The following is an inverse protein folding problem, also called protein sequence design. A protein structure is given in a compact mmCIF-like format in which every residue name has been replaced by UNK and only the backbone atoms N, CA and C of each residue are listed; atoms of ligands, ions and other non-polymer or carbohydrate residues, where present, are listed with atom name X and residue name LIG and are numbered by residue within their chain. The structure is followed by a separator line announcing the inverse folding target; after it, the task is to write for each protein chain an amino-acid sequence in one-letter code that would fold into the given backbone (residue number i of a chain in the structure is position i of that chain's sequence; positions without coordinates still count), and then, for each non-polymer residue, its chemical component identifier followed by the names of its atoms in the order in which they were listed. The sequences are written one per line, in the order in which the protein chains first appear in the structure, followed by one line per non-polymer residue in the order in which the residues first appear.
data_IF_942273276288
#
_entry.id   IF_942273276288
#
_cell.length_a   1.000
_cell.length_b   1.000
_cell.length_c   1.000
_cell.angle_alpha   90.00
_cell.angle_beta   90.00
_cell.angle_gamma   90.00
#
_symmetry.space_group_name_H-M   'P 1'
#
loop_
_entity.id
_entity.type
_entity.pdbx_description
1 polymer ?
#
# COMPACT_ATOMS: atom_id res chain seq x y z
N UNK A 1 -20.22 9.70 -4.26
CA UNK A 1 -18.55 9.85 -4.60
C UNK A 1 -18.48 8.43 -5.30
N UNK A 2 -17.63 9.04 -6.27
CA UNK A 2 -17.36 7.54 -6.88
C UNK A 2 -16.17 6.73 -6.47
N UNK A 3 -15.49 5.62 -7.22
CA UNK A 3 -14.61 4.87 -6.69
C UNK A 3 -13.01 5.06 -6.37
N UNK A 4 -12.89 5.83 -7.77
CA UNK A 4 -11.84 6.93 -7.31
C UNK A 4 -11.37 7.80 -6.20
N UNK A 5 -12.85 9.13 -6.15
CA UNK A 5 -12.75 10.21 -5.37
C UNK A 5 -12.47 9.06 -3.64
N UNK A 6 -13.85 7.87 -3.48
CA UNK A 6 -13.39 6.87 -2.39
C UNK A 6 -12.08 6.41 -2.35
N UNK A 7 -10.94 6.16 -2.68
CA UNK A 7 -9.61 5.92 -3.07
C UNK A 7 -8.85 6.99 -2.21
N UNK A 8 -8.89 8.30 -3.27
CA UNK A 8 -8.13 9.53 -2.82
C UNK A 8 -8.97 9.66 -1.14
N UNK A 9 -9.81 10.08 -0.88
CA UNK A 9 -10.26 9.83 0.17
C UNK A 9 -9.34 9.42 1.30
N UNK A 10 -9.61 7.60 1.18
CA UNK A 10 -8.83 6.90 2.25
C UNK A 10 -7.45 7.38 2.21
N UNK A 11 -7.09 7.49 0.89
CA UNK A 11 -5.41 7.96 0.96
C UNK A 11 -4.82 8.84 1.77
N UNK A 12 -5.97 10.10 1.74
CA UNK A 12 -5.72 11.39 2.94
C UNK A 12 -5.53 11.06 3.88
N UNK A 13 -6.40 10.59 4.03
CA UNK A 13 -7.03 10.38 5.76
C UNK A 13 -6.52 9.04 6.54
N UNK A 14 -5.86 7.84 5.79
CA UNK A 14 -5.76 6.58 5.92
C UNK A 14 -4.17 7.07 6.95
N UNK A 15 -3.77 6.32 8.05
CA UNK A 15 -2.50 6.52 8.54
C UNK A 15 -1.34 5.43 7.88
N UNK A 16 -0.72 5.38 7.54
CA UNK A 16 0.98 4.55 7.08
C UNK A 16 0.88 3.19 8.41
N UNK A 17 1.32 2.36 7.65
CA UNK A 17 1.56 0.81 8.19
C UNK A 17 2.31 1.14 10.02
N UNK A 18 3.28 2.27 9.11
CA UNK A 18 4.18 2.13 10.80
C UNK A 18 3.93 3.62 11.01
N UNK A 19 4.53 3.67 12.53
CA UNK A 19 4.28 4.99 12.89
C UNK A 19 5.27 6.06 12.54
N UNK A 20 4.84 7.14 12.34
CA UNK A 20 5.43 8.16 11.85
C UNK A 20 7.02 8.54 12.41
N UNK A 21 7.84 7.77 11.67
CA UNK A 21 9.21 8.30 12.62
C UNK A 21 10.02 8.01 10.66
N UNK A 22 11.20 9.17 10.39
CA UNK A 22 11.59 8.73 9.36
C UNK A 22 12.00 7.53 9.16
N UNK A 23 11.82 6.85 7.48
CA UNK A 23 11.66 7.88 6.61
C UNK A 23 9.92 7.71 6.49
N UNK A 24 9.67 7.11 6.93
CA UNK A 24 7.87 6.90 7.36
C UNK A 24 7.07 8.48 7.25
N UNK A 25 5.93 8.92 5.83
CA UNK A 25 5.62 9.87 5.93
C UNK A 25 3.99 9.94 6.03
N UNK A 26 3.14 11.00 6.06
CA UNK A 26 1.62 10.51 5.91
C UNK A 26 1.30 11.33 5.52
N UNK A 27 0.00 11.65 4.38
CA UNK A 27 -0.73 12.61 4.11
C UNK A 27 -1.70 13.57 4.83
N UNK A 28 -2.59 12.96 6.27
CA UNK A 28 -3.58 13.04 7.31
C UNK A 28 -2.79 14.69 7.84
N UNK A 29 -1.86 15.38 8.08
CA UNK A 29 -1.60 16.37 8.32
C UNK A 29 -1.50 17.46 7.35
N UNK A 30 -1.58 17.35 5.54
CA UNK A 30 -1.82 18.08 5.16
C UNK A 30 -3.84 18.83 4.28
N UNK A 31 -3.21 20.43 4.29
CA UNK A 31 -4.21 20.70 4.00
C UNK A 31 -4.78 20.49 2.22
N UNK A 32 -5.23 19.10 1.75
CA UNK A 32 -5.46 18.76 0.53
C UNK A 32 -6.95 19.04 -0.15
N UNK A 33 -6.41 19.78 -1.49
CA UNK A 33 -8.43 19.89 -1.96
C UNK A 33 -8.31 18.63 -2.47
N UNK A 34 -9.52 18.28 -2.50
CA UNK A 34 -10.87 17.70 -2.75
C UNK A 34 -10.31 16.78 -4.30
N UNK A 35 -10.47 15.77 -4.64
CA UNK A 35 -10.10 15.20 -5.84
C UNK A 35 -11.07 15.98 -7.05
N UNK A 36 -11.07 16.23 -8.01
CA UNK A 36 -12.05 16.76 -9.36
C UNK A 36 -13.17 16.00 -9.60
N UNK A 37 -14.14 16.37 -9.75
CA UNK A 37 -15.28 15.62 -9.75
C UNK A 37 -15.29 14.87 -11.52
N UNK A 38 -14.29 15.37 -12.70
CA UNK A 38 -13.79 15.08 -13.56
C UNK A 38 -12.23 14.33 -14.09
N UNK A 39 -12.25 13.44 -12.71
CA UNK A 39 -10.97 12.87 -12.45
C UNK A 39 -10.65 11.71 -13.11
N UNK A 40 -9.95 11.47 -14.01
CA UNK A 40 -10.36 9.85 -14.59
C UNK A 40 -8.50 9.28 -14.59
N UNK A 41 -8.76 8.11 -14.76
CA UNK A 41 -7.73 7.23 -14.39
C UNK A 41 -7.61 6.08 -15.63
N UNK A 42 -6.71 6.08 -16.58
CA UNK A 42 -7.00 5.35 -17.97
C UNK A 42 -5.46 4.46 -17.80
N UNK A 43 -4.55 4.91 -17.18
CA UNK A 43 -3.21 3.93 -16.98
C UNK A 43 -3.54 2.49 -16.26
N UNK A 44 -2.48 1.74 -16.00
CA UNK A 44 -2.54 0.36 -15.88
C UNK A 44 -3.63 -0.04 -14.20
N UNK A 45 -4.79 -0.75 -14.91
CA UNK A 45 -5.74 -1.21 -13.44
C UNK A 45 -5.03 -1.81 -12.35
N UNK A 46 -3.21 -2.07 -12.06
CA UNK A 46 -3.12 -2.68 -10.90
C UNK A 46 -3.31 -1.55 -9.92
N UNK A 47 -3.80 -2.16 -8.88
CA UNK A 47 -3.87 -1.06 -7.77
C UNK A 47 -2.56 -0.29 -7.25
N UNK A 48 -1.51 -0.87 -7.38
CA UNK A 48 -0.46 -0.25 -7.05
C UNK A 48 0.01 1.16 -7.80
N UNK A 49 -0.50 1.34 -9.47
CA UNK A 49 -0.20 2.48 -10.33
C UNK A 49 -1.31 3.28 -9.57
N UNK A 50 -2.61 2.98 -10.41
CA UNK A 50 -3.75 3.71 -9.14
C UNK A 50 -3.30 4.68 -7.98
N UNK A 51 -3.05 3.85 -7.10
CA UNK A 51 -2.41 4.44 -5.96
C UNK A 51 -1.15 5.35 -6.31
N UNK A 52 -0.38 5.01 -6.99
CA UNK A 52 0.68 6.02 -6.83
C UNK A 52 0.17 7.56 -7.57
N UNK A 53 -1.38 7.11 -8.81
CA UNK A 53 -1.45 8.36 -9.62
C UNK A 53 -2.29 8.99 -8.48
N UNK A 54 -2.93 8.92 -7.61
CA UNK A 54 -3.80 9.54 -6.33
C UNK A 54 -2.93 10.11 -5.51
N UNK A 55 -2.02 9.80 -5.18
CA UNK A 55 -0.55 9.65 -4.61
C UNK A 55 -0.17 11.05 -4.92
N UNK A 56 0.11 11.09 -6.18
CA UNK A 56 0.38 12.32 -7.08
C UNK A 56 -0.45 13.64 -6.90
N UNK A 57 -1.14 12.96 -7.43
CA UNK A 57 -3.01 14.12 -7.66
C UNK A 57 -2.82 14.67 -5.73
N UNK A 58 -2.70 13.82 -4.76
CA UNK A 58 -2.92 14.52 -3.51
C UNK A 58 -1.80 15.58 -3.00
N UNK A 59 -0.29 14.88 -3.64
CA UNK A 59 0.67 15.69 -3.05
C UNK A 59 0.70 17.29 -3.48
N UNK A 60 -0.27 16.98 -5.11
CA UNK A 60 -0.24 18.02 -5.98
C UNK A 60 -0.95 19.26 -5.79
N UNK A 61 -2.00 18.57 -4.96
CA UNK A 61 -3.60 19.25 -4.70
C UNK A 61 -3.45 19.85 -3.20
N UNK A 62 -1.85 19.56 -2.81
CA UNK A 62 -1.07 20.17 -1.47
C UNK A 62 -0.58 21.57 -1.74
N UNK A 63 -0.95 22.73 -0.92
CA UNK A 63 0.06 24.11 -0.60
C UNK A 63 1.19 23.49 -0.38
N UNK A 64 1.70 22.39 0.38
CA UNK A 64 3.27 21.71 1.13
C UNK A 64 4.03 21.63 -0.35
N UNK A 65 3.17 20.68 -0.98
CA UNK A 65 4.45 20.53 -2.32
C UNK A 65 4.04 21.08 -3.51
N UNK A 66 5.36 20.54 -4.23
CA UNK A 66 5.38 21.20 -5.59
C UNK A 66 6.00 19.90 -6.07
N UNK A 67 5.24 19.46 -7.25
CA UNK A 67 5.65 17.84 -7.93
C UNK A 67 6.92 18.51 -8.94
N UNK A 68 8.38 18.12 -8.31
CA UNK A 68 9.61 18.35 -9.86
C UNK A 68 10.05 17.38 -10.64
N UNK A 69 9.12 16.03 -10.39
CA UNK A 69 9.70 15.16 -11.49
C UNK A 69 8.56 14.12 -10.57
N UNK A 70 8.25 13.34 -11.64
CA UNK A 70 7.28 11.78 -11.60
C UNK A 70 8.03 10.82 -12.53
N UNK A 71 7.71 9.23 -11.80
CA UNK A 71 8.27 7.83 -12.50
C UNK A 71 9.68 8.26 -13.36
N UNK A 72 10.72 8.64 -12.68
CA UNK A 72 11.85 8.63 -12.85
C UNK A 72 12.29 7.18 -13.25
N UNK A 73 12.57 6.79 -14.43
CA UNK A 73 13.14 5.00 -14.66
C UNK A 73 14.51 5.24 -14.77
N UNK A 74 15.50 5.11 -13.78
CA UNK A 74 16.87 4.76 -13.81
C UNK A 74 17.23 3.59 -14.70
N UNK A 75 18.60 3.68 -15.85
CA UNK A 75 18.81 2.64 -16.69
C UNK A 75 20.80 2.80 -16.37
N UNK A 76 21.24 1.78 -16.16
CA UNK A 76 22.85 2.10 -16.41
C UNK A 76 23.02 2.09 -16.99
N UNK A 77 24.71 2.19 -17.65
CA UNK A 77 25.61 2.51 -18.57
C UNK A 77 25.18 1.64 -20.18
N UNK A 78 24.74 0.51 -19.42
CA UNK A 78 24.46 -0.70 -20.92
C UNK A 78 22.63 -0.46 -20.73
N UNK A 79 22.28 0.65 -20.56
CA UNK A 79 20.93 0.60 -20.55
C UNK A 79 19.96 -0.12 -20.05
N UNK A 80 20.13 -1.15 -18.82
CA UNK A 80 19.42 -1.78 -18.40
C UNK A 80 18.66 -1.45 -17.26
N UNK A 81 17.56 -1.45 -17.02
CA UNK A 81 16.48 -0.71 -15.75
C UNK A 81 17.03 -1.11 -14.25
N UNK A 82 17.30 -0.40 -13.68
CA UNK A 82 18.15 -0.53 -12.37
C UNK A 82 16.70 -0.07 -11.24
N UNK A 83 15.89 0.53 -11.86
CA UNK A 83 14.39 0.64 -11.01
C UNK A 83 14.07 2.05 -11.63
N UNK A 84 12.92 2.46 -10.76
CA UNK A 84 12.46 3.79 -10.52
C UNK A 84 12.20 4.46 -9.16
N UNK A 85 12.17 5.95 -10.00
CA UNK A 85 11.80 6.74 -8.50
C UNK A 85 10.33 7.23 -8.93
N UNK A 86 9.41 7.24 -7.51
CA UNK A 86 7.82 7.62 -7.64
C UNK A 86 7.67 8.85 -8.19
N UNK A 87 8.55 9.81 -7.02
CA UNK A 87 8.51 11.39 -6.93
C UNK A 87 9.49 11.92 -6.37
N UNK A 88 9.75 12.77 -6.89
CA UNK A 88 10.42 14.07 -6.29
C UNK A 88 9.80 15.40 -6.20
N UNK A 89 10.01 15.98 -5.27
CA UNK A 89 9.06 17.16 -4.94
C UNK A 89 9.95 18.31 -3.98
N UNK A 90 9.53 19.10 -3.90
CA UNK A 90 9.72 20.71 -3.18
C UNK A 90 8.61 20.52 -2.15
N UNK A 91 9.45 20.57 -1.16
CA UNK A 91 8.83 20.82 -0.04
C UNK A 91 8.94 21.86 0.51
N UNK A 92 7.87 22.97 0.08
CA UNK A 92 7.93 24.32 0.61
C UNK A 92 7.96 24.98 1.81
N UNK A 93 7.07 24.38 2.58
CA UNK A 93 7.61 24.74 4.09
C UNK A 93 8.75 24.51 4.93
N UNK A 94 9.78 23.33 4.04
CA UNK A 94 11.17 23.45 4.59
C UNK A 94 11.88 23.76 3.86
N UNK A 95 11.62 24.37 2.87
CA UNK A 95 12.38 24.27 1.52
C UNK A 95 13.55 23.73 1.24
N UNK A 96 13.12 22.09 1.40
CA UNK A 96 13.85 21.24 0.71
C UNK A 96 13.31 20.22 -0.46
N UNK A 97 14.05 19.54 -1.19
CA UNK A 97 13.92 18.25 -2.10
C UNK A 97 13.60 16.94 -1.30
N UNK A 98 12.80 16.57 -1.82
CA UNK A 98 12.40 14.89 -1.26
C UNK A 98 11.84 14.35 -2.32
N UNK A 99 12.66 12.68 -1.80
CA UNK A 99 12.17 11.71 -2.28
C UNK A 99 11.33 10.86 -2.03
N UNK A 100 10.14 10.58 -2.64
CA UNK A 100 9.29 10.23 -2.23
C UNK A 100 8.82 8.87 -2.83
N UNK A 101 8.97 7.67 -2.09
CA UNK A 101 8.43 6.33 -2.75
C UNK A 101 7.12 6.18 -1.96
N UNK A 102 5.94 5.59 -2.69
CA UNK A 102 4.59 5.59 -2.22
C UNK A 102 4.36 3.86 -2.50
N UNK A 103 3.67 2.90 -1.60
CA UNK A 103 3.00 1.74 -1.28
C UNK A 103 2.00 1.77 -0.81
N UNK A 104 1.06 0.67 -1.53
CA UNK A 104 -0.39 0.16 -0.77
C UNK A 104 -0.28 -1.43 -0.41
N UNK A 105 -0.28 -1.73 0.33
CA UNK A 105 -0.17 -3.14 1.23
C UNK A 105 -1.33 -3.68 1.72
N UNK A 106 -1.28 -5.27 1.63
CA UNK A 106 -2.36 -6.24 2.24
C UNK A 106 -1.26 -7.14 2.87
N UNK A 107 -1.33 -7.30 4.57
CA UNK A 107 -0.75 -8.55 4.93
C UNK A 107 -1.30 -9.04 6.25
N UNK A 108 -1.43 -10.34 6.08
CA UNK A 108 -1.83 -11.69 6.86
C UNK A 108 -1.03 -12.26 7.97
N UNK A 109 -1.38 -11.82 9.00
CA UNK A 109 -0.21 -12.38 10.08
C UNK A 109 -0.34 -13.89 10.26
N UNK A 110 0.62 -14.64 10.15
CA UNK A 110 1.19 -16.07 10.22
C UNK A 110 2.44 -15.95 10.78
N UNK A 111 2.50 -17.45 11.81
CA UNK A 111 3.69 -17.51 12.62
C UNK A 111 4.75 -16.35 12.98
N UNK A 112 4.28 -15.13 13.17
CA UNK A 112 5.03 -13.87 13.45
C UNK A 112 5.47 -13.16 12.24
N UNK A 113 5.39 -13.52 11.21
CA UNK A 113 5.16 -13.32 9.68
C UNK A 113 3.80 -12.76 8.95
N UNK A 114 4.56 -11.73 8.68
CA UNK A 114 3.39 -10.89 7.57
C UNK A 114 3.20 -10.96 6.55
N UNK A 115 2.30 -11.96 5.71
CA UNK A 115 2.97 -12.21 4.24
C UNK A 115 1.43 -11.84 3.71
N UNK A 116 1.97 -11.70 2.35
CA UNK A 116 0.57 -10.77 1.35
C UNK A 116 0.12 -12.12 1.01
N UNK A 117 -1.19 -12.13 0.34
CA UNK A 117 -1.91 -12.88 -0.19
C UNK A 117 -1.26 -13.94 -1.04
N UNK A 118 -0.84 -13.20 -1.73
CA UNK A 118 0.54 -14.28 -2.53
C UNK A 118 1.68 -14.02 -1.45
N UNK A 119 2.32 -15.52 -0.87
CA UNK A 119 3.14 -15.40 0.08
C UNK A 119 4.49 -15.11 -0.12
N UNK A 120 4.85 -14.80 -1.48
CA UNK A 120 6.32 -14.66 -1.78
C UNK A 120 6.32 -12.99 -1.10
N UNK A 121 5.31 -12.20 -1.42
CA UNK A 121 5.55 -10.46 -0.83
C UNK A 121 5.22 -11.08 0.86
N UNK A 122 6.42 -10.40 1.54
CA UNK A 122 6.50 -10.09 3.06
C UNK A 122 6.75 -8.95 3.67
N UNK A 123 5.91 -8.33 4.59
CA UNK A 123 6.65 -7.27 4.91
C UNK A 123 7.63 -6.64 4.93
N UNK A 124 8.23 -7.62 5.82
CA UNK A 124 9.82 -7.67 6.12
C UNK A 124 10.62 -7.38 5.27
N UNK A 125 10.68 -8.18 4.19
CA UNK A 125 11.08 -8.59 2.75
C UNK A 125 11.06 -7.15 1.90
N UNK A 126 9.79 -6.72 1.46
CA UNK A 126 9.25 -5.57 1.01
C UNK A 126 9.51 -3.70 1.79
N UNK A 127 9.77 -4.15 3.10
CA UNK A 127 10.15 -2.84 4.07
C UNK A 127 11.94 -2.96 3.48
N UNK A 128 12.41 -3.99 3.77
CA UNK A 128 14.40 -3.85 3.54
C UNK A 128 14.30 -3.36 2.18
N UNK A 129 13.68 -4.06 1.02
CA UNK A 129 13.97 -3.70 0.41
C UNK A 129 13.55 -1.77 -0.01
N UNK A 130 12.33 -1.45 0.01
CA UNK A 130 11.82 -0.12 0.36
C UNK A 130 13.14 0.86 0.83
N UNK A 131 14.37 0.05 1.93
CA UNK A 131 14.87 1.26 2.43
C UNK A 131 16.13 1.25 2.05
N UNK A 132 16.38 0.03 1.92
CA UNK A 132 18.13 -0.31 0.99
C UNK A 132 18.48 -0.20 -0.26
N UNK A 133 16.93 0.38 -0.97
CA UNK A 133 17.30 -0.32 -2.69
C UNK A 133 16.51 1.08 -2.89
N UNK A 134 15.21 1.10 -2.60
CA UNK A 134 14.22 2.10 -3.17
C UNK A 134 14.54 3.72 -3.24
N UNK A 135 14.47 3.24 -2.01
CA UNK A 135 14.16 5.15 -1.43
C UNK A 135 16.46 5.91 -1.78
N UNK A 136 17.04 4.96 -1.88
CA UNK A 136 18.49 5.25 -2.26
C UNK A 136 18.50 5.47 -3.67
N UNK A 137 17.91 5.36 -4.54
CA UNK A 137 17.79 5.78 -6.01
C UNK A 137 17.93 7.17 -6.15
N UNK A 138 17.75 8.17 -5.48
CA UNK A 138 18.12 9.79 -6.04
C UNK A 138 19.68 9.62 -5.30
N UNK A 139 20.48 8.68 -4.60
CA UNK A 139 21.46 8.62 -4.09
C UNK A 139 22.60 8.11 -5.65
N UNK A 140 21.72 7.93 -6.89
CA UNK A 140 22.24 7.71 -7.28
C UNK A 140 23.15 8.17 -8.86
N UNK A 141 24.14 7.74 -9.30
CA UNK A 141 24.93 9.15 -10.43
C UNK A 141 23.90 9.20 -11.61
N UNK A 142 23.23 7.99 -11.68
CA UNK A 142 22.60 7.63 -13.18
C UNK A 142 21.25 8.83 -12.21
N UNK A 143 20.83 8.95 -11.22
CA UNK A 143 19.68 10.20 -11.26
C UNK A 143 20.48 11.55 -11.15
N UNK A 144 21.09 11.96 -10.86
CA UNK A 144 22.03 12.95 -10.88
C UNK A 144 22.44 13.79 -11.72
N UNK A 145 22.94 12.69 -12.73
CA UNK A 145 22.74 12.98 -14.44
C UNK A 145 21.31 13.64 -14.95
N UNK A 146 20.38 13.24 -14.27
CA UNK A 146 18.89 13.21 -15.23
C UNK A 146 18.59 14.45 -14.19
N UNK A 147 18.95 14.70 -13.24
CA UNK A 147 18.22 15.63 -12.55
C UNK A 147 19.39 16.28 -11.70
N UNK A 148 20.46 16.95 -12.18
CA UNK A 148 21.72 17.79 -11.27
C UNK A 148 20.31 18.57 -10.47
N UNK A 149 20.88 18.32 -9.19
CA UNK A 149 20.57 19.02 -7.69
C UNK A 149 21.38 19.33 -6.70
N UNK A 150 21.55 20.24 -6.34
CA UNK A 150 22.86 21.19 -5.33
C UNK A 150 22.95 20.29 -3.85
N UNK A 151 21.65 19.67 -3.67
CA UNK A 151 21.52 18.66 -2.23
C UNK A 151 20.66 17.79 -2.69
N UNK A 152 21.02 16.31 -1.95
CA UNK A 152 20.78 15.25 -1.88
C UNK A 152 18.96 15.10 -1.23
N UNK A 153 18.03 14.52 -2.59
CA UNK A 153 16.80 14.59 -1.55
C UNK A 153 16.41 14.15 -0.24
N UNK A 154 15.33 14.94 0.35
CA UNK A 154 15.28 13.54 1.84
C UNK A 154 14.20 12.88 1.80
N UNK A 155 14.77 11.41 1.95
CA UNK A 155 14.04 9.89 1.35
C UNK A 155 12.59 10.60 2.78
N UNK A 156 11.41 9.90 1.84
CA UNK A 156 10.37 9.95 2.31
C UNK A 156 9.35 8.62 1.85
N UNK A 157 8.53 8.04 2.63
CA UNK A 157 8.27 6.42 2.40
C UNK A 157 6.55 6.74 2.72
N UNK A 158 5.83 6.86 1.74
CA UNK A 158 4.23 6.45 2.24
C UNK A 158 3.80 5.22 2.14
N UNK A 159 3.95 4.14 3.25
CA UNK A 159 3.43 3.03 2.84
C UNK A 159 2.52 2.64 3.73
N UNK A 160 0.91 2.89 3.06
CA UNK A 160 -0.29 2.70 3.34
C UNK A 160 -0.80 0.95 3.45
N UNK A 161 -2.31 1.01 4.16
CA UNK A 161 -2.66 -0.77 3.68
C UNK A 161 -3.23 -1.15 5.11
N UNK A 162 -3.57 -2.19 5.05
CA UNK A 162 -3.94 -3.17 6.29
C UNK A 162 -3.50 -4.17 6.45
N UNK A 163 -3.82 -4.74 8.18
CA UNK A 163 -2.99 -5.45 8.16
C UNK A 163 -4.27 -6.43 8.89
N UNK A 164 -3.87 -8.05 8.40
CA UNK A 164 -5.15 -8.98 9.12
C UNK A 164 -4.54 -10.05 10.08
N UNK A 165 -5.24 -10.21 11.22
CA UNK A 165 -5.43 -11.61 11.89
C UNK A 165 -6.10 -12.20 12.09
N UNK A 166 -5.70 -13.55 12.11
CA UNK A 166 -6.37 -14.95 12.62
C UNK A 166 -7.32 -14.59 13.37
N UNK A 167 -8.98 -14.33 14.07
CA UNK A 167 -9.61 -14.56 15.04
C UNK A 167 -9.89 -15.55 15.82
N UNK A 168 -9.40 -16.96 14.92
CA UNK A 168 -9.49 -18.39 15.19
C UNK A 168 -8.64 -18.69 15.41
N UNK A 169 -6.97 -17.92 15.86
CA UNK A 169 -5.25 -18.11 16.17
C UNK A 169 -5.36 -17.17 17.94
N UNK A 170 -4.53 -17.96 18.66
CA UNK A 170 -4.20 -16.95 19.79
C UNK A 170 -3.24 -16.05 19.12
N UNK A 171 -2.60 -15.79 17.73
CA UNK A 171 -1.08 -15.72 18.02
C UNK A 171 -1.32 -13.64 18.27
N UNK A 172 -0.33 -13.24 18.82
CA UNK A 172 0.12 -12.10 19.11
C UNK A 172 0.71 -11.52 18.03
N UNK A 173 0.03 -10.21 17.17
CA UNK A 173 0.96 -9.57 16.51
C UNK A 173 2.28 -8.60 16.98
N UNK A 174 3.09 -8.81 16.35
CA UNK A 174 4.71 -8.45 16.63
C UNK A 174 4.25 -7.15 16.71
N UNK A 175 4.90 -5.91 17.34
CA UNK A 175 5.03 -4.56 17.49
C UNK A 175 5.83 -3.47 16.40
N UNK A 176 6.37 -4.38 15.67
CA UNK A 176 7.55 -3.85 15.08
C UNK A 176 7.91 -4.88 13.70
N UNK A 177 8.33 -4.13 13.08
CA UNK A 177 8.76 -4.85 11.30
C UNK A 177 10.49 -4.69 11.33
N UNK A 178 11.52 -4.58 11.22
CA UNK A 178 13.08 -4.34 10.70
C UNK A 178 13.36 -3.41 11.93
N UNK A 179 12.80 -3.02 13.58
CA UNK A 179 13.17 -2.06 14.19
C UNK A 179 12.11 -1.04 14.20
N UNK A 180 10.93 -0.92 13.23
CA UNK A 180 10.33 0.01 13.15
C UNK A 180 9.29 -0.27 13.57
N UNK A 181 8.46 0.71 14.22
CA UNK A 181 7.13 0.24 15.17
C UNK A 181 6.16 0.43 14.37
N UNK A 182 5.00 -1.28 14.02
CA UNK A 182 3.63 -0.82 13.58
C UNK A 182 2.84 -0.05 14.19
N UNK A 183 2.18 0.53 13.78
CA UNK A 183 0.77 1.43 13.80
C UNK A 183 -0.04 0.09 14.23
N UNK A 184 -0.77 0.07 15.34
CA UNK A 184 -1.71 -0.65 15.94
C UNK A 184 -3.48 -0.47 15.46
N UNK A 185 -3.54 0.75 14.54
CA UNK A 185 -4.83 1.02 13.60
C UNK A 185 -4.53 0.54 12.67
N UNK A 186 -3.80 0.04 11.84
CA UNK A 186 -3.55 -0.62 11.04
C UNK A 186 -3.69 -2.43 10.73
N UNK A 187 -4.06 -2.58 12.00
CA UNK A 187 -4.55 -4.21 12.52
C UNK A 187 -6.31 -4.07 12.59
N UNK A 188 -6.69 -4.13 11.33
CA UNK A 188 -7.80 -4.17 11.65
C UNK A 188 -8.54 -4.46 10.07
N UNK A 189 -8.36 -6.08 9.93
CA UNK A 189 -8.75 -6.75 9.03
C UNK A 189 -8.45 -7.96 9.36
N UNK A 190 -9.69 -9.11 9.09
CA UNK A 190 -9.50 -10.49 9.78
C UNK A 190 -8.54 -11.66 8.47
N UNK A 191 -8.26 -12.52 8.56
CA UNK A 191 -8.21 -14.02 7.58
C UNK A 191 -8.36 -14.84 8.53
N UNK A 192 -8.59 -16.11 7.74
CA UNK A 192 -9.14 -17.28 8.26
C UNK A 192 -8.40 -18.34 7.03
N UNK A 193 -8.47 -19.46 7.38
CA UNK A 193 -8.16 -20.92 6.43
C UNK A 193 -9.22 -20.56 5.80
N UNK A 194 -9.60 -21.44 4.97
CA UNK A 194 -11.19 -21.82 4.07
C UNK A 194 -11.46 -22.84 5.30
N UNK A 195 -10.99 -23.80 5.98
CA UNK A 195 -11.53 -24.74 6.98
C UNK A 195 -12.62 -24.45 7.51
N UNK A 196 -11.93 -22.97 8.09
CA UNK A 196 -12.44 -22.05 8.98
C UNK A 196 -13.59 -21.02 8.85
N UNK A 197 -14.22 -21.63 7.63
CA UNK A 197 -15.00 -20.60 6.97
C UNK A 197 -16.29 -20.78 7.93
N UNK A 198 -17.02 -21.76 8.17
CA UNK A 198 -18.40 -21.88 8.94
C UNK A 198 -18.32 -20.96 10.57
N UNK A 199 -16.74 -20.18 11.05
CA UNK A 199 -16.91 -20.11 12.17
C UNK A 199 -17.25 -18.36 11.37
N UNK A 200 -17.00 -17.71 10.17
CA UNK A 200 -17.57 -16.44 10.13
C UNK A 200 -18.85 -16.62 9.98
N UNK A 201 -19.83 -15.91 10.68
CA UNK A 201 -21.16 -15.81 11.48
C UNK A 201 -21.88 -14.93 10.52
N UNK A 202 -21.28 -13.74 10.02
CA UNK A 202 -21.76 -12.82 8.63
C UNK A 202 -21.53 -13.32 6.94
N UNK A 203 -22.50 -12.98 6.17
CA UNK A 203 -22.19 -12.57 5.11
C UNK A 203 -21.15 -12.31 4.46
N UNK A 204 -20.71 -12.83 3.73
CA UNK A 204 -18.80 -11.89 2.79
C UNK A 204 -19.11 -11.46 1.97
N UNK A 205 -18.97 -10.27 1.32
CA UNK A 205 -19.23 -9.75 0.05
C UNK A 205 -17.84 -9.41 -0.62
N UNK A 206 -17.44 -9.46 -2.06
CA UNK A 206 -16.46 -9.85 -2.72
C UNK A 206 -16.24 -8.26 -3.04
N UNK A 207 -14.50 -8.33 -2.83
CA UNK A 207 -14.00 -7.18 -3.08
C UNK A 207 -13.32 -7.26 -3.89
N UNK A 208 -13.45 -5.97 -5.40
CA UNK A 208 -12.62 -6.17 -6.22
C UNK A 208 -11.35 -5.42 -5.89
N UNK A 209 -10.37 -5.87 -6.96
CA UNK A 209 -8.94 -5.05 -6.47
C UNK A 209 -8.81 -3.13 -5.85
N UNK A 210 -9.43 -2.48 -6.94
CA UNK A 210 -9.84 -0.86 -6.56
C UNK A 210 -10.66 -1.01 -5.47
N UNK A 211 -11.00 -1.74 -4.63
CA UNK A 211 -11.74 -1.96 -3.67
C UNK A 211 -10.97 -2.32 -2.25
N UNK A 212 -9.80 -2.48 -2.19
CA UNK A 212 -9.46 -3.53 -1.05
C UNK A 212 -9.02 -2.79 -0.11
N UNK A 213 -8.77 -1.52 -0.07
CA UNK A 213 -8.91 -0.42 1.14
C UNK A 213 -9.93 -0.02 1.05
N UNK A 214 -10.88 0.27 0.53
CA UNK A 214 -11.96 1.86 0.49
C UNK A 214 -13.02 0.54 1.03
N UNK A 215 -13.18 -0.75 0.53
CA UNK A 215 -14.32 -1.62 0.62
C UNK A 215 -15.89 -1.41 -0.46
N UNK A 216 -16.71 -1.94 -0.44
CA UNK A 216 -17.79 -1.90 -1.41
C UNK A 216 -19.26 -1.56 -0.73
N UNK A 217 -19.97 -0.98 -1.83
CA UNK A 217 -21.75 -0.69 -1.18
C UNK A 217 -22.59 -1.46 -1.68
N UNK A 218 -21.55 -2.44 -2.73
CA UNK A 218 -22.84 -3.54 -3.06
C UNK A 218 -22.65 -4.89 -2.60
N UNK A 219 -24.15 -4.80 -1.72
CA UNK A 219 -24.04 -6.15 -0.96
C UNK A 219 -25.39 -7.14 -1.64
N UNK A 220 -25.50 -6.93 -2.65
CA UNK A 220 -26.54 -7.75 -3.38
C UNK A 220 -26.23 -9.48 -3.45
N UNK A 221 -25.04 -9.44 -3.56
CA UNK A 221 -24.89 -11.15 -3.99
C UNK A 221 -23.57 -11.53 -2.71
N UNK A 222 -23.81 -12.41 -1.67
CA UNK A 222 -22.70 -12.78 -0.68
C UNK A 222 -22.25 -14.01 -1.65
N UNK A 223 -21.07 -13.92 -1.57
CA UNK A 223 -20.27 -15.06 -1.81
C UNK A 223 -20.00 -16.10 -1.43
N UNK A 224 -19.60 -17.62 -2.01
CA UNK A 224 -19.80 -18.96 -0.81
C UNK A 224 -18.62 -18.93 -0.49
N UNK A 225 -18.21 -20.41 -0.01
CA UNK A 225 -17.10 -19.98 0.60
C UNK A 225 -15.92 -20.78 -0.44
N UNK A 226 -15.26 -20.08 -0.79
CA UNK A 226 -13.88 -19.92 -1.84
C UNK A 226 -13.22 -21.53 -1.55
N UNK A 227 -12.60 -22.01 -2.59
CA UNK A 227 -12.15 -23.66 -3.13
C UNK A 227 -11.00 -23.94 -3.15
N UNK A 228 -10.34 -22.71 -4.20
CA UNK A 228 -8.77 -22.91 -4.68
C UNK A 228 -7.66 -21.67 -4.17
N UNK A 229 -9.04 -20.28 -4.46
CA UNK A 229 -7.88 -19.50 -4.28
C UNK A 229 -7.87 -18.40 -2.79
N UNK A 230 -7.18 -17.47 -2.46
CA UNK A 230 -7.82 -16.78 -1.68
C UNK A 230 -9.06 -16.08 -2.19
N UNK A 231 -9.39 -15.30 -1.54
CA UNK A 231 -10.48 -14.36 -1.56
C UNK A 231 -10.73 -13.08 -0.79
N UNK A 232 -10.72 -12.13 -0.72
CA UNK A 232 -10.48 -11.10 0.04
C UNK A 232 -12.47 -10.18 -0.49
N UNK A 233 -12.54 -9.81 1.04
CA UNK A 233 -14.04 -9.80 0.86
C UNK A 233 -14.81 -8.69 2.27
N UNK A 234 -15.42 -8.37 2.02
CA UNK A 234 -15.57 -7.77 3.06
C UNK A 234 -17.27 -8.10 4.00
N UNK A 235 -17.62 -8.07 5.22
CA UNK A 235 -18.94 -7.74 5.73
C UNK A 235 -19.85 -6.31 5.30
N UNK A 236 -20.89 -6.83 5.26
CA UNK A 236 -22.21 -5.31 5.52
C UNK A 236 -21.87 -4.17 6.14
N UNK A 237 -21.01 -4.93 7.48
CA UNK A 237 -20.90 -3.92 8.52
C UNK A 237 -19.18 -2.85 8.72
N UNK A 238 -18.78 -3.58 7.67
CA UNK A 238 -17.14 -2.93 7.03
C UNK A 238 -16.19 -3.87 7.46
N UNK A 239 -16.22 -5.24 8.24
CA UNK A 239 -15.24 -5.97 8.74
C UNK A 239 -14.44 -6.26 6.90
N UNK A 240 -12.94 -6.21 7.05
CA UNK A 240 -12.37 -6.92 5.62
C UNK A 240 -11.70 -8.09 6.09
N UNK A 241 -12.09 -9.24 5.34
CA UNK A 241 -11.65 -10.69 5.88
C UNK A 241 -11.13 -11.35 4.18
N UNK A 242 -9.53 -11.59 4.41
CA UNK A 242 -9.08 -12.56 3.74
C UNK A 242 -9.27 -13.70 3.95
N UNK A 243 -9.68 -15.12 3.38
CA UNK A 243 -10.19 -16.04 3.03
C UNK A 243 -8.60 -16.82 2.28
N UNK A 244 -8.00 -17.89 3.13
CA UNK A 244 -6.68 -18.48 2.36
C UNK A 244 -6.99 -19.81 2.58
N UNK A 245 -6.50 -20.76 0.97
CA UNK A 245 -6.74 -22.64 0.98
C UNK A 245 -5.94 -22.54 2.52
N UNK A 246 -6.40 -24.17 2.85
CA UNK A 246 -5.54 -24.07 3.94
C UNK A 246 -4.38 -25.02 3.56
N UNK A 247 -3.57 -24.71 2.73
CA UNK A 247 -2.33 -24.81 2.73
C UNK A 247 -1.18 -23.52 2.33
N UNK A 248 -1.85 -22.28 2.13
CA UNK A 248 -0.94 -21.18 2.45
C UNK A 248 -0.46 -20.97 3.98
N UNK A 249 0.87 -20.21 3.75
CA UNK A 249 1.68 -20.18 3.09
C UNK A 249 2.15 -20.79 2.23
N UNK A 250 1.98 -22.44 2.07
CA UNK A 250 3.03 -22.77 1.72
C UNK A 250 3.23 -23.29 0.15
N UNK A 251 1.96 -23.57 -0.70
CA UNK A 251 2.14 -23.14 -1.74
C UNK A 251 1.48 -22.36 -2.98
N UNK A 252 2.50 -21.14 -3.23
CA UNK A 252 1.94 -20.37 -3.93
C UNK A 252 2.06 -20.19 -5.55
N UNK A 253 1.59 -21.46 -6.09
CA UNK A 253 1.38 -21.84 -7.26
C UNK A 253 -0.21 -22.36 -7.43
N UNK A 254 -1.19 -22.23 -6.83
CA UNK A 254 -2.92 -21.32 -7.25
C UNK A 254 -2.61 -20.10 -8.30
N UNK A 255 -1.65 -19.18 -8.47
CA UNK A 255 -1.97 -17.83 -8.24
C UNK A 255 -1.66 -17.43 -9.89
N UNK A 256 -2.05 -18.44 -11.31
CA UNK A 256 -2.54 -17.92 -12.58
C UNK A 256 -3.63 -17.92 -13.01
#
# INVERSE_FOLDING_TARGET
MNQLQRLYQWITSSPPLFQLLPPFATLEDLSIKPLGESEEYQGNPRLGFLYQHLCTAALANSEQYEIVAEEIQLNDSDGKTIGAIDLILKNRTLDQLEHWEVAIKFYLLHEGVWYGPNAHDQLHTKLDRMLSHQLKMSERPEFRQMLPLDQSPKERLLMQGRLYINPFSNEVPPKECLGFALNPSQISGYWCYQSQWSLINKPLYHLSKPNWAIGTDDFSQPIEKPMERFEHAQTADGEFWFIVPDNWPQNPKAHK
#
